data_IF_623297728580
#
_entry.id   IF_623297728580
#
_cell.length_a   1.000
_cell.length_b   1.000
_cell.length_c   1.000
_cell.angle_alpha   90.00
_cell.angle_beta   90.00
_cell.angle_gamma   90.00
#
_symmetry.space_group_name_H-M   'P 1'
#
loop_
_entity.id
_entity.type
_entity.pdbx_description
1 polymer ?
#
# COMPACT_ATOMS: atom_id res chain seq x y z
N UNK A 1 -3.52 -37.51 -65.95
CA UNK A 1 -3.51 -36.78 -64.97
C UNK A 1 -2.09 -37.21 -64.77
N UNK A 2 -1.63 -36.14 -64.24
CA UNK A 2 0.16 -36.28 -63.73
C UNK A 2 0.38 -36.58 -62.59
N UNK A 3 1.70 -37.13 -62.52
CA UNK A 3 2.06 -37.80 -61.33
C UNK A 3 3.61 -36.75 -61.11
N UNK A 4 3.79 -36.35 -59.64
CA UNK A 4 4.67 -35.17 -58.97
C UNK A 4 4.15 -35.65 -57.37
N UNK A 5 5.32 -36.98 -57.10
CA UNK A 5 6.90 -36.65 -56.72
C UNK A 5 7.31 -35.98 -55.55
N UNK A 6 7.26 -36.95 -54.45
CA UNK A 6 8.17 -36.36 -53.19
C UNK A 6 8.82 -35.19 -53.03
N UNK A 7 8.76 -34.64 -51.53
CA UNK A 7 9.77 -34.16 -50.88
C UNK A 7 9.74 -33.80 -49.74
N UNK A 8 9.98 -34.85 -48.75
CA UNK A 8 9.97 -34.47 -47.62
C UNK A 8 11.43 -33.18 -47.19
N UNK A 9 10.99 -32.35 -46.20
CA UNK A 9 12.02 -31.71 -45.56
C UNK A 9 11.23 -30.96 -44.34
N UNK A 10 12.14 -31.51 -43.33
CA UNK A 10 12.38 -31.14 -41.91
C UNK A 10 11.47 -29.37 -41.25
N UNK A 11 11.28 -30.31 -40.01
CA UNK A 11 11.19 -29.49 -38.92
C UNK A 11 11.49 -28.15 -38.71
N UNK A 12 11.01 -27.10 -38.56
CA UNK A 12 11.22 -26.11 -36.95
C UNK A 12 10.26 -25.17 -36.84
N UNK A 13 9.93 -25.62 -35.47
CA UNK A 13 9.21 -24.97 -34.46
C UNK A 13 9.79 -23.40 -34.43
N UNK A 14 9.31 -22.06 -34.20
CA UNK A 14 9.51 -20.61 -33.93
C UNK A 14 8.55 -20.50 -33.19
N UNK A 15 8.46 -21.05 -32.38
CA UNK A 15 7.65 -20.70 -30.99
C UNK A 15 8.86 -19.15 -30.07
N UNK A 16 9.29 -18.07 -31.05
CA UNK A 16 9.64 -17.53 -30.52
C UNK A 16 9.09 -16.85 -29.20
N UNK A 17 9.50 -17.12 -28.16
CA UNK A 17 9.55 -16.82 -26.70
C UNK A 17 9.43 -15.55 -26.52
N UNK A 18 8.21 -14.72 -26.52
CA UNK A 18 8.07 -13.46 -25.59
C UNK A 18 8.49 -13.95 -24.11
N UNK A 19 9.59 -14.26 -23.67
CA UNK A 19 10.21 -13.70 -22.23
C UNK A 19 9.54 -12.38 -21.58
N UNK A 20 8.83 -12.50 -21.82
CA UNK A 20 8.30 -10.95 -20.55
C UNK A 20 9.38 -10.56 -19.66
N UNK A 21 9.12 -9.36 -19.26
CA UNK A 21 9.90 -8.56 -18.24
C UNK A 21 9.10 -9.28 -17.01
N UNK A 22 9.80 -10.41 -16.56
CA UNK A 22 9.54 -11.63 -15.16
C UNK A 22 10.14 -10.63 -14.33
N UNK A 23 9.91 -9.86 -13.35
CA UNK A 23 10.80 -9.61 -12.38
C UNK A 23 11.07 -11.02 -11.63
N UNK A 24 12.71 -10.86 -11.65
CA UNK A 24 13.18 -12.19 -11.36
C UNK A 24 13.01 -12.70 -9.46
N UNK A 25 12.93 -13.87 -9.53
CA UNK A 25 11.85 -14.28 -8.47
C UNK A 25 13.00 -14.50 -7.40
N UNK A 26 14.46 -14.75 -7.81
CA UNK A 26 15.83 -14.46 -6.88
C UNK A 26 16.36 -13.21 -6.66
N UNK A 27 17.03 -13.26 -6.37
CA UNK A 27 18.41 -11.97 -6.10
C UNK A 27 19.03 -11.78 -7.06
N UNK A 28 19.46 -10.52 -7.40
CA UNK A 28 20.43 -10.14 -8.64
C UNK A 28 22.18 -10.10 -8.07
N UNK A 29 22.39 -11.03 -8.71
CA UNK A 29 23.95 -10.85 -8.36
C UNK A 29 24.91 -9.93 -8.90
N UNK A 30 25.70 -9.01 -8.36
CA UNK A 30 26.20 -8.18 -9.41
C UNK A 30 27.41 -7.70 -8.91
N UNK A 31 28.69 -7.95 -9.49
CA UNK A 31 29.79 -7.36 -8.97
C UNK A 31 30.58 -8.30 -7.61
N UNK A 32 29.72 -9.48 -7.50
CA UNK A 32 29.86 -10.77 -6.25
C UNK A 32 29.16 -10.25 -5.19
N UNK A 33 28.27 -8.99 -5.48
CA UNK A 33 27.42 -8.72 -4.40
C UNK A 33 25.87 -8.54 -4.87
N UNK A 34 25.43 -10.07 -4.02
CA UNK A 34 24.06 -10.39 -3.78
C UNK A 34 22.86 -9.37 -3.38
N UNK A 35 22.50 -9.04 -4.46
CA UNK A 35 20.89 -7.82 -4.14
C UNK A 35 19.45 -8.92 -3.63
N UNK A 36 19.16 -8.19 -2.41
CA UNK A 36 17.96 -8.97 -2.12
C UNK A 36 16.96 -8.71 -3.07
N UNK A 37 16.02 -9.90 -3.35
CA UNK A 37 14.92 -9.57 -4.40
C UNK A 37 13.75 -8.85 -3.96
N UNK A 38 12.80 -8.49 -4.53
CA UNK A 38 11.63 -7.70 -4.27
C UNK A 38 10.60 -8.36 -3.31
N UNK A 39 10.86 -9.93 -3.40
CA UNK A 39 9.85 -10.46 -2.58
C UNK A 39 10.76 -10.24 -1.02
N UNK A 40 11.97 -10.73 -1.13
CA UNK A 40 12.36 -10.58 0.00
C UNK A 40 12.40 -9.63 1.22
N UNK A 41 12.42 -8.19 0.36
CA UNK A 41 12.25 -7.15 1.05
C UNK A 41 11.12 -6.87 1.66
N UNK A 42 9.87 -6.74 0.46
CA UNK A 42 8.44 -6.88 1.22
C UNK A 42 8.28 -8.00 2.52
N UNK A 43 9.00 -9.00 2.30
CA UNK A 43 8.56 -10.10 3.36
C UNK A 43 9.27 -9.61 4.54
N UNK A 44 10.94 -8.98 4.30
CA UNK A 44 11.21 -8.31 5.69
C UNK A 44 10.37 -7.16 6.38
N UNK A 45 10.14 -6.06 5.26
CA UNK A 45 9.16 -5.41 5.83
C UNK A 45 7.76 -5.44 6.14
N UNK A 46 7.17 -6.21 6.36
CA UNK A 46 5.96 -6.93 6.10
C UNK A 46 6.29 -7.37 7.78
N UNK A 47 7.29 -8.60 8.10
CA UNK A 47 7.27 -8.78 9.13
C UNK A 47 8.02 -7.81 10.44
N UNK A 48 8.63 -6.46 10.03
CA UNK A 48 8.79 -5.77 10.74
C UNK A 48 7.49 -5.25 11.24
N UNK A 49 6.64 -4.23 10.46
CA UNK A 49 5.74 -3.92 10.64
C UNK A 49 4.86 -4.65 11.68
N UNK A 50 4.34 -6.23 11.26
CA UNK A 50 4.21 -7.17 12.34
C UNK A 50 4.12 -7.21 13.49
N UNK A 51 5.53 -7.51 13.48
CA UNK A 51 6.47 -7.22 14.74
C UNK A 51 6.49 -6.21 16.27
N UNK A 52 6.88 -5.06 15.05
CA UNK A 52 7.11 -3.90 16.27
C UNK A 52 5.34 -3.41 17.06
N UNK A 53 5.68 -3.62 18.08
CA UNK A 53 4.65 -3.06 19.26
C UNK A 53 4.30 -1.32 19.05
N UNK A 54 4.81 -0.34 18.22
CA UNK A 54 4.41 1.03 17.88
C UNK A 54 3.70 0.28 16.50
N UNK A 55 3.35 -0.20 16.18
CA UNK A 55 1.95 -0.22 14.52
C UNK A 55 1.21 -0.65 15.17
N UNK A 56 0.91 -1.14 16.23
CA UNK A 56 -0.45 -1.62 16.73
C UNK A 56 -1.41 -0.64 16.54
N UNK A 57 -1.99 0.79 16.67
CA UNK A 57 -2.79 1.47 16.05
C UNK A 57 -2.62 2.29 14.80
N UNK A 58 -1.73 1.65 13.89
CA UNK A 58 -1.73 1.61 12.65
C UNK A 58 -2.10 0.39 12.30
N UNK A 59 -1.81 -0.97 12.66
CA UNK A 59 -2.47 -2.24 11.91
C UNK A 59 -4.17 -2.22 12.29
N UNK A 60 -4.59 -1.54 13.54
CA UNK A 60 -6.20 -1.69 13.62
C UNK A 60 -6.63 -0.10 12.39
N UNK A 61 -6.45 0.67 12.49
CA UNK A 61 -6.43 1.69 10.83
C UNK A 61 -6.78 0.88 9.50
N UNK A 62 -5.28 -0.25 9.23
CA UNK A 62 -5.22 -0.61 8.34
C UNK A 62 -6.22 -1.73 8.01
N UNK A 63 -6.98 -2.29 9.43
CA UNK A 63 -7.59 -3.19 9.18
C UNK A 63 -9.33 -2.64 8.54
N UNK A 64 -9.58 -1.43 9.44
CA UNK A 64 -10.58 -0.71 9.54
C UNK A 64 -10.73 -0.38 7.58
N UNK A 65 -10.17 0.23 7.26
CA UNK A 65 -9.54 1.19 5.72
C UNK A 65 -9.43 -0.60 4.96
N UNK A 66 -8.76 -1.38 5.17
CA UNK A 66 -8.54 -2.74 4.27
C UNK A 66 -9.45 -3.59 4.26
N UNK A 67 -10.04 -3.91 5.42
CA UNK A 67 -10.75 -4.63 5.24
C UNK A 67 -10.63 -6.11 6.18
N UNK A 68 -11.43 -7.08 6.19
CA UNK A 68 -10.72 -8.66 6.63
C UNK A 68 -9.33 -8.91 5.14
N UNK A 69 -9.61 -8.65 4.05
CA UNK A 69 -9.01 -9.67 2.90
C UNK A 69 -7.85 -7.87 2.65
N UNK A 70 -7.82 -7.19 3.77
CA UNK A 70 -7.06 -5.66 3.23
C UNK A 70 -4.91 -6.06 3.29
N UNK A 71 -4.50 -5.68 2.69
CA UNK A 71 -3.65 -6.04 2.77
C UNK A 71 -2.22 -4.51 2.55
N UNK A 72 -1.13 -4.81 3.04
CA UNK A 72 -0.17 -3.59 2.76
C UNK A 72 0.86 -4.31 1.44
N UNK A 73 0.64 -3.56 0.38
CA UNK A 73 1.77 -3.22 -0.87
C UNK A 73 2.87 -2.36 -0.76
N UNK A 74 4.34 -3.45 -0.37
CA UNK A 74 4.93 -3.22 -0.61
C UNK A 74 5.84 -2.44 -2.01
N UNK A 75 6.31 -1.22 -2.48
CA UNK A 75 6.74 -0.87 -4.13
C UNK A 75 8.30 -0.34 -3.46
N UNK A 76 9.14 -1.32 -3.81
CA UNK A 76 10.37 -1.78 -4.06
C UNK A 76 10.61 -0.81 -5.40
N UNK A 77 11.89 0.23 -4.96
CA UNK A 77 11.82 1.42 -5.92
C UNK A 77 13.58 1.33 -6.64
N UNK A 78 13.99 1.19 -5.43
CA UNK A 78 15.75 1.26 -5.69
C UNK A 78 16.11 0.86 -4.22
N UNK A 79 17.03 -0.09 -4.51
CA UNK A 79 18.03 -1.12 -3.60
C UNK A 79 19.64 -0.68 -3.75
N UNK A 80 20.27 0.15 -2.55
CA UNK A 80 21.82 0.72 -2.86
C UNK A 80 22.57 -0.24 -1.90
N UNK A 81 23.24 -0.90 -2.04
CA UNK A 81 24.67 -1.59 -1.24
C UNK A 81 25.56 -0.43 -0.82
N UNK A 82 25.35 -0.66 0.78
CA UNK A 82 26.16 0.19 1.57
C UNK A 82 26.82 -0.59 2.53
N UNK A 83 28.30 -1.64 1.86
CA UNK A 83 28.42 -2.30 2.03
C UNK A 83 27.64 -3.33 2.55
N UNK A 84 27.97 -3.73 4.16
CA UNK A 84 27.20 -5.18 4.74
C UNK A 84 25.59 -4.50 4.50
N UNK A 85 25.14 -3.96 4.56
CA UNK A 85 24.02 -3.63 4.24
C UNK A 85 23.40 -2.99 3.18
N UNK A 86 21.95 -3.28 2.80
CA UNK A 86 21.77 -2.55 1.57
C UNK A 86 20.70 -1.48 1.91
N UNK A 87 20.48 -0.48 1.44
CA UNK A 87 19.16 0.87 1.62
C UNK A 87 18.30 0.37 0.36
N UNK A 88 17.13 0.01 1.05
CA UNK A 88 15.95 -0.04 0.16
C UNK A 88 15.06 1.01 0.10
N UNK A 89 15.04 2.13 -0.49
CA UNK A 89 13.77 2.73 -1.43
C UNK A 89 12.26 2.08 -2.08
N UNK A 90 11.53 2.42 -1.15
CA UNK A 90 9.81 1.86 -1.10
C UNK A 90 8.82 3.18 -1.10
N UNK A 91 7.46 2.75 -1.94
CA UNK A 91 6.52 3.25 -1.14
C UNK A 91 5.55 2.30 -0.64
N UNK A 92 4.48 2.68 0.11
CA UNK A 92 3.44 1.58 0.80
C UNK A 92 2.10 2.24 -0.04
N UNK A 93 1.32 1.00 0.09
CA UNK A 93 0.01 0.96 -0.49
C UNK A 93 -0.95 0.40 0.38
N UNK A 94 -1.95 0.30 0.48
CA UNK A 94 -3.15 -0.49 0.90
C UNK A 94 -4.21 -0.64 -0.75
N UNK A 95 -3.97 -2.31 -0.45
CA UNK A 95 -4.74 -3.62 -1.10
C UNK A 95 -5.80 -3.49 -0.52
N UNK A 96 -6.85 -2.59 -0.87
CA UNK A 96 -8.52 -3.39 -0.61
C UNK A 96 -8.91 -4.36 -0.62
N UNK A 97 -9.00 -4.95 0.58
CA UNK A 97 -10.33 -6.48 0.42
C UNK A 97 -11.71 -5.96 0.69
N UNK A 98 -12.04 -4.67 0.65
CA UNK A 98 -13.76 -4.20 0.85
C UNK A 98 -13.99 -2.74 -0.25
N UNK A 99 -14.85 -2.40 -0.78
CA UNK A 99 -15.21 -1.23 -1.30
C UNK A 99 -14.55 0.18 -0.53
N UNK A 100 -13.66 1.12 -1.24
CA UNK A 100 -13.45 2.28 -0.68
C UNK A 100 -14.21 2.93 0.28
N UNK A 101 -15.82 3.02 -0.21
CA UNK A 101 -16.80 3.68 0.12
C UNK A 101 -17.05 3.12 1.60
N UNK A 102 -16.87 1.57 1.79
CA UNK A 102 -17.14 1.02 3.13
C UNK A 102 -16.08 1.28 3.69
N UNK A 103 -14.91 1.20 3.51
CA UNK A 103 -13.46 1.64 4.20
C UNK A 103 -14.14 3.11 4.83
N UNK A 104 -14.25 4.42 3.91
CA UNK A 104 -14.58 5.69 4.68
C UNK A 104 -15.78 5.35 5.77
N UNK A 105 -16.91 4.85 5.25
CA UNK A 105 -17.99 4.78 6.24
C UNK A 105 -17.61 4.22 7.60
N UNK A 106 -16.66 3.28 7.96
CA UNK A 106 -16.44 2.52 8.90
C UNK A 106 -15.16 3.65 9.75
N UNK A 107 -14.14 3.96 9.09
CA UNK A 107 -13.42 5.02 9.55
C UNK A 107 -14.33 6.18 9.85
N UNK A 108 -14.92 7.05 9.39
CA UNK A 108 -15.94 8.10 9.67
C UNK A 108 -16.77 7.73 10.86
N UNK A 109 -17.67 6.76 11.05
CA UNK A 109 -18.25 5.66 12.41
C UNK A 109 -17.72 6.11 13.64
N UNK A 110 -16.57 5.43 13.35
CA UNK A 110 -15.40 5.33 13.88
C UNK A 110 -15.25 7.33 14.78
N UNK A 111 -14.93 8.41 14.24
CA UNK A 111 -14.89 9.43 14.80
C UNK A 111 -16.00 10.17 15.19
N UNK A 112 -17.51 9.64 14.66
CA UNK A 112 -18.02 9.93 15.13
C UNK A 112 -18.47 9.57 16.60
N UNK A 113 -19.08 10.55 17.61
CA UNK A 113 -19.01 9.92 19.04
C UNK A 113 -20.22 8.74 18.89
N UNK A 114 -20.65 8.46 19.67
CA UNK A 114 -21.65 6.83 19.77
C UNK A 114 -22.96 7.10 20.33
N UNK A 115 -22.84 8.43 20.51
CA UNK A 115 -24.53 8.85 20.62
C UNK A 115 -25.47 9.53 19.23
N UNK A 116 -24.49 10.15 19.18
CA UNK A 116 -24.48 10.84 17.79
C UNK A 116 -24.91 9.80 16.29
N UNK A 117 -24.08 8.95 16.33
CA UNK A 117 -23.60 7.98 15.46
C UNK A 117 -24.82 7.00 15.25
N UNK A 118 -25.72 6.54 16.74
CA UNK A 118 -27.19 6.44 17.01
C UNK A 118 -28.30 6.79 15.93
N UNK A 119 -27.87 8.58 16.03
CA UNK A 119 -28.94 9.65 15.16
C UNK A 119 -28.85 9.54 14.02
N UNK A 120 -27.31 9.24 13.13
CA UNK A 120 -26.93 9.20 11.60
C UNK A 120 -27.55 7.95 10.92
N UNK A 121 -27.79 6.99 11.53
CA UNK A 121 -28.54 5.62 11.18
C UNK A 121 -27.17 4.80 10.44
N UNK A 122 -26.22 4.89 11.53
CA UNK A 122 -25.19 3.91 11.63
C UNK A 122 -24.32 3.31 10.56
N UNK A 123 -24.77 3.34 9.34
CA UNK A 123 -24.27 2.88 7.86
C UNK A 123 -24.18 3.88 7.01
N UNK A 124 -24.75 5.11 7.10
CA UNK A 124 -24.82 5.91 5.20
C UNK A 124 -23.99 6.58 5.53
N UNK A 125 -22.51 6.67 4.76
CA UNK A 125 -20.90 7.05 4.47
C UNK A 125 -21.92 8.90 3.90
N UNK A 126 -22.85 9.05 3.51
CA UNK A 126 -22.87 10.49 3.77
C UNK A 126 -23.40 11.21 4.75
N UNK A 127 -24.49 10.36 5.41
CA UNK A 127 -24.50 11.22 6.76
C UNK A 127 -23.62 11.25 7.57
N UNK A 128 -22.55 10.07 7.24
CA UNK A 128 -21.59 10.47 8.64
C UNK A 128 -20.24 11.52 7.75
N UNK A 129 -20.20 11.37 6.72
CA UNK A 129 -19.52 12.98 5.88
C UNK A 129 -20.48 14.69 6.22
N UNK A 130 -21.31 14.52 6.19
CA UNK A 130 -22.30 15.52 6.81
C UNK A 130 -21.86 16.24 7.95
N UNK A 131 -21.75 15.01 8.70
CA UNK A 131 -21.85 15.45 10.32
C UNK A 131 -20.54 15.55 10.61
N UNK A 132 -19.49 14.84 9.76
CA UNK A 132 -17.95 15.49 10.03
C UNK A 132 -18.08 17.15 9.20
N UNK A 133 -18.36 17.38 8.30
CA UNK A 133 -18.52 18.70 7.98
C UNK A 133 -19.20 19.75 8.78
N UNK A 134 -20.05 19.47 9.03
CA UNK A 134 -20.88 20.23 10.08
C UNK A 134 -19.89 20.83 11.47
N UNK A 135 -19.01 19.45 12.17
CA UNK A 135 -17.97 19.95 13.46
C UNK A 135 -17.21 20.61 13.00
N UNK A 136 -16.18 20.56 11.47
CA UNK A 136 -15.81 21.69 10.63
C UNK A 136 -16.41 22.62 11.29
N UNK A 137 -17.54 22.77 10.22
CA UNK A 137 -17.51 24.35 10.35
C UNK A 137 -17.92 25.06 11.82
N UNK A 138 -18.35 24.24 12.76
CA UNK A 138 -18.76 24.57 14.30
C UNK A 138 -17.05 24.92 14.85
N UNK A 139 -16.26 24.68 14.69
CA UNK A 139 -14.91 24.03 15.06
C UNK A 139 -14.26 25.65 14.59
N UNK A 140 -14.84 26.31 13.62
CA UNK A 140 -14.17 27.48 13.02
C UNK A 140 -13.96 28.80 13.88
N UNK A 141 -14.92 28.81 14.73
CA UNK A 141 -15.21 30.14 15.60
C UNK A 141 -14.20 29.97 16.51
N UNK A 142 -13.92 28.49 17.15
CA UNK A 142 -13.08 28.17 18.33
C UNK A 142 -11.87 27.47 18.60
N UNK A 143 -11.56 26.87 17.04
CA UNK A 143 -9.98 26.15 16.53
C UNK A 143 -10.29 26.05 15.72
N UNK A 144 -9.92 27.46 14.63
CA UNK A 144 -9.85 27.23 13.06
C UNK A 144 -8.56 26.26 12.38
N UNK A 145 -7.78 26.03 13.27
CA UNK A 145 -6.81 25.45 12.84
C UNK A 145 -7.24 23.62 12.74
N UNK A 146 -7.74 23.12 14.07
CA UNK A 146 -8.73 22.02 13.70
C UNK A 146 -9.86 21.71 13.41
N UNK A 147 -10.53 22.85 12.64
CA UNK A 147 -11.12 23.02 11.47
C UNK A 147 -10.98 22.76 10.22
N UNK A 148 -9.80 23.19 9.91
CA UNK A 148 -9.12 22.76 8.94
C UNK A 148 -8.70 22.03 8.48
N UNK A 149 -7.99 21.25 9.76
CA UNK A 149 -6.91 19.93 9.86
C UNK A 149 -8.54 19.03 9.35
N UNK A 150 -9.67 18.96 9.82
CA UNK A 150 -10.90 17.91 9.82
C UNK A 150 -10.90 18.16 8.03
N UNK A 151 -11.64 19.30 7.89
CA UNK A 151 -11.95 19.31 6.67
C UNK A 151 -10.66 19.06 5.65
N UNK A 152 -9.18 18.89 5.77
CA UNK A 152 -8.36 18.45 5.00
C UNK A 152 -8.37 17.17 5.07
N UNK A 153 -8.25 16.42 6.15
CA UNK A 153 -8.44 14.92 6.17
C UNK A 153 -9.90 14.14 5.57
N UNK A 154 -10.28 14.43 5.80
CA UNK A 154 -11.93 14.31 4.85
C UNK A 154 -12.15 14.27 3.37
N UNK A 155 -11.60 15.20 2.76
CA UNK A 155 -11.18 15.93 1.61
C UNK A 155 -10.14 14.93 0.92
N UNK A 156 -9.31 14.61 1.63
CA UNK A 156 -7.89 13.92 1.36
C UNK A 156 -8.37 12.18 1.02
N UNK A 157 -9.32 11.80 2.52
CA UNK A 157 -9.67 10.90 2.44
C UNK A 157 -10.90 10.48 1.14
N UNK A 158 -11.74 11.48 0.59
CA UNK A 158 -12.32 11.42 0.56
C UNK A 158 -12.05 11.18 -1.87
N UNK A 159 -10.87 11.53 -1.42
CA UNK A 159 -10.22 11.28 -2.86
C UNK A 159 -10.09 10.40 -2.50
N UNK A 160 -9.02 9.63 -2.23
CA UNK A 160 -8.29 8.40 -2.27
C UNK A 160 -9.57 7.16 -2.30
N UNK A 161 -10.66 7.19 -1.46
CA UNK A 161 -11.30 5.85 -1.50
C UNK A 161 -12.49 5.80 -1.55
N UNK A 162 -13.14 7.42 -1.94
CA UNK A 162 -14.78 6.92 -2.48
C UNK A 162 -15.02 6.24 -3.91
N UNK A 163 -13.85 6.19 -4.34
CA UNK A 163 -14.10 5.93 -6.01
C UNK A 163 -13.39 3.94 -6.10
N UNK A 164 -12.85 3.95 -5.19
CA UNK A 164 -11.70 2.60 -4.75
C UNK A 164 -12.99 1.43 -4.97
N UNK A 165 -12.33 0.36 -5.53
CA UNK A 165 -12.80 -0.78 -5.40
C UNK A 165 -12.21 -1.52 -4.93
N UNK A 166 -12.46 -2.93 -4.82
CA UNK A 166 -12.11 -4.14 -4.11
C UNK A 166 -10.97 -5.10 -4.60
N UNK A 167 -10.14 -4.89 -4.44
CA UNK A 167 -8.62 -5.04 -4.59
C UNK A 167 -7.54 -3.64 -5.31
N UNK A 168 -8.19 -2.58 -5.49
CA UNK A 168 -7.77 -1.25 -5.48
C UNK A 168 -6.75 -1.18 -4.90
N UNK A 169 -5.34 -0.69 -5.11
CA UNK A 169 -4.43 0.05 -4.62
C UNK A 169 -4.39 1.28 -4.10
N UNK A 170 -4.46 1.80 -3.03
CA UNK A 170 -4.64 3.22 -2.24
C UNK A 170 -3.44 3.58 -2.12
N UNK A 171 -2.45 4.71 -2.14
CA UNK A 171 -1.23 5.10 -2.04
C UNK A 171 -1.18 5.55 -0.01
N UNK A 172 -0.37 4.75 0.51
CA UNK A 172 -0.40 5.39 1.94
C UNK A 172 0.66 6.40 2.48
N UNK A 173 1.56 6.02 1.82
CA UNK A 173 3.17 6.43 2.08
C UNK A 173 3.96 6.34 0.56
N UNK A 174 4.67 7.75 0.84
CA UNK A 174 5.59 7.47 -0.59
C UNK A 174 7.05 8.04 -0.11
N UNK A 175 8.11 7.60 -0.64
CA UNK A 175 9.26 7.69 -0.12
C UNK A 175 10.21 7.28 0.79
N UNK A 176 9.87 6.27 1.40
CA UNK A 176 10.29 5.27 2.43
C UNK A 176 11.43 4.92 2.14
N UNK A 177 12.46 4.88 3.42
CA UNK A 177 13.28 4.07 3.58
C UNK A 177 13.87 3.05 4.73
N UNK A 178 14.09 2.23 4.04
CA UNK A 178 14.71 0.89 5.02
C UNK A 178 16.09 0.09 5.30
N UNK A 179 17.02 0.61 5.95
CA UNK A 179 18.17 -0.69 6.26
C UNK A 179 17.94 -2.32 6.00
N UNK A 180 17.97 -2.92 5.00
CA UNK A 180 18.55 -4.01 5.38
C UNK A 180 19.92 -5.11 5.47
N UNK A 181 19.51 -5.35 6.43
CA UNK A 181 20.66 -6.25 7.31
C UNK A 181 20.94 -7.81 6.71
N UNK A 182 21.64 -8.62 6.35
CA UNK A 182 21.43 -10.06 6.03
C UNK A 182 21.46 -10.85 7.72
N UNK A 183 20.33 -11.38 7.81
CA UNK A 183 20.22 -12.35 9.20
C UNK A 183 20.31 -14.01 9.14
N UNK A 184 20.25 -15.07 10.13
CA UNK A 184 20.46 -16.22 10.04
C UNK A 184 18.68 -16.70 9.59
N UNK A 185 17.95 -15.90 9.27
CA UNK A 185 16.47 -16.48 8.46
C UNK A 185 16.33 -15.96 7.52
N UNK A 186 17.35 -15.18 6.68
CA UNK A 186 16.85 -13.88 5.13
C UNK A 186 17.21 -12.77 5.65
N UNK A 187 16.16 -11.65 5.48
CA UNK A 187 16.74 -10.17 5.73
C UNK A 187 16.03 -9.78 7.03
N UNK A 188 16.77 -9.09 7.61
CA UNK A 188 16.12 -7.65 8.82
C UNK A 188 15.94 -6.38 8.16
N UNK A 189 14.58 -6.32 8.44
CA UNK A 189 14.72 -4.69 7.53
C UNK A 189 14.29 -3.99 8.96
N UNK A 190 14.74 -2.52 9.00
CA UNK A 190 14.66 -1.56 9.81
C UNK A 190 14.23 -0.17 8.87
N UNK A 191 12.97 0.60 9.53
CA UNK A 191 12.93 1.82 8.75
C UNK A 191 13.77 2.59 9.43
N UNK A 192 14.05 3.40 8.40
CA UNK A 192 15.09 4.68 8.48
C UNK A 192 13.96 5.81 8.24
N UNK A 193 14.23 6.79 9.40
CA UNK A 193 13.22 8.01 9.06
C UNK A 193 13.79 8.84 8.38
N UNK A 194 13.43 9.42 7.22
CA UNK A 194 13.95 10.31 6.09
C UNK A 194 13.37 11.69 6.40
N UNK A 195 14.13 12.62 5.74
CA UNK A 195 13.08 13.66 4.97
C UNK A 195 12.71 13.73 3.82
N UNK A 196 11.05 13.83 3.56
CA UNK A 196 10.77 13.67 2.08
C UNK A 196 9.35 12.53 2.33
N UNK A 197 9.59 12.32 3.16
CA UNK A 197 8.61 10.88 3.19
C UNK A 197 6.94 12.00 3.05
N UNK A 198 6.16 11.56 2.12
CA UNK A 198 5.39 12.00 2.44
C UNK A 198 3.72 11.09 2.58
N UNK A 199 2.78 11.49 3.40
CA UNK A 199 1.84 10.77 3.98
C UNK A 199 0.39 11.32 3.19
N UNK A 200 -0.14 10.32 2.27
CA UNK A 200 -0.57 10.66 1.47
C UNK A 200 -2.33 10.32 1.61
N UNK A 201 -3.17 8.58 1.67
CA UNK A 201 -4.42 8.51 1.79
C UNK A 201 -4.47 8.10 3.40
N UNK A 202 -4.21 8.64 4.28
CA UNK A 202 -3.71 8.02 5.94
C UNK A 202 -4.67 9.47 6.83
N UNK A 203 -5.30 9.27 7.73
CA UNK A 203 -6.12 10.45 8.58
C UNK A 203 -4.94 11.65 9.19
N UNK A 204 -4.67 12.85 9.02
CA UNK A 204 -3.27 13.78 9.31
C UNK A 204 -4.13 14.41 10.28
#
# INVERSE_FOLDING_TARGET
MKLHRTCSFFFLCALALLAGCGRSAGGVERNGVRFPADGEITASLAANFEKDPNTAQARTLLATLGGEKGQLDYAVRDVVSRGPVFEAHYDVGLRLGQAGSDSLNKLYAAMVPPAERAQLGGNDLAAHERWLAAQAQALEKTDPAQAQSLRATVEALGKCYRTAKVGDRVPLMEGLVASLAPSRNGWYAEKIAVPGTVLRCLPV
#
